data_IF_626162816569
#
_entry.id   IF_626162816569
#
_cell.length_a   1.000
_cell.length_b   1.000
_cell.length_c   1.000
_cell.angle_alpha   90.00
_cell.angle_beta   90.00
_cell.angle_gamma   90.00
#
_symmetry.space_group_name_H-M   'P 1'
#
loop_
_entity.id
_entity.type
_entity.pdbx_description
1 polymer ?
#
# COMPACT_ATOMS: atom_id res chain seq x y z
N UNK A 1 5.92 36.80 -2.03
CA UNK A 1 5.55 35.86 -3.33
C UNK A 1 4.75 34.63 -2.99
N UNK A 2 5.35 33.85 -1.74
CA UNK A 2 4.61 32.54 -0.96
C UNK A 2 3.26 33.04 -0.40
N UNK A 3 2.54 34.36 -0.65
CA UNK A 3 0.85 34.51 0.58
C UNK A 3 0.27 34.44 -0.63
N UNK A 4 0.23 34.48 -2.03
CA UNK A 4 -0.37 34.38 -3.38
C UNK A 4 -0.55 32.86 -3.63
N UNK A 5 0.22 32.29 -3.69
CA UNK A 5 0.01 30.73 -4.02
C UNK A 5 -0.56 29.90 -3.02
N UNK A 6 -0.48 30.64 -2.04
CA UNK A 6 -1.46 29.99 -1.06
C UNK A 6 -3.23 30.41 -0.97
N UNK A 7 -3.03 31.44 -1.61
CA UNK A 7 -4.94 32.10 -1.59
C UNK A 7 -5.16 31.58 -2.95
N UNK A 8 -4.47 31.92 -4.38
CA UNK A 8 -5.16 31.18 -4.92
C UNK A 8 -4.92 29.73 -5.27
N UNK A 9 -4.85 28.80 -3.84
CA UNK A 9 -4.95 27.55 -3.71
C UNK A 9 -6.52 27.31 -3.06
N UNK A 10 -6.55 28.11 -2.11
CA UNK A 10 -7.75 28.75 -1.14
C UNK A 10 -8.79 29.35 -1.94
N UNK A 11 -8.76 30.02 -2.94
CA UNK A 11 -9.74 30.59 -4.31
C UNK A 11 -10.09 29.32 -4.82
N UNK A 12 -9.24 28.56 -5.54
CA UNK A 12 -9.28 27.52 -6.31
C UNK A 12 -10.05 26.59 -5.75
N UNK A 13 -9.89 26.06 -4.26
CA UNK A 13 -10.40 25.05 -3.51
C UNK A 13 -11.82 24.66 -3.68
N UNK A 14 -12.62 25.98 -3.30
CA UNK A 14 -13.92 26.84 -3.28
C UNK A 14 -14.26 26.54 -4.33
N UNK A 15 -13.75 26.72 -5.76
CA UNK A 15 -14.19 26.78 -7.21
C UNK A 15 -14.63 25.23 -7.37
N UNK A 16 -13.66 24.71 -7.15
CA UNK A 16 -13.33 23.21 -7.85
C UNK A 16 -14.23 21.95 -7.03
N UNK A 17 -13.82 22.40 -5.82
CA UNK A 17 -15.08 21.31 -4.46
C UNK A 17 -16.33 22.12 -4.95
N UNK A 18 -16.70 23.03 -5.04
CA UNK A 18 -18.22 23.39 -5.41
C UNK A 18 -18.84 22.60 -6.44
N UNK A 19 -17.78 22.45 -7.75
CA UNK A 19 -18.28 21.80 -8.65
C UNK A 19 -18.01 20.80 -8.94
N UNK A 20 -17.49 19.79 -7.68
CA UNK A 20 -17.73 18.33 -7.32
C UNK A 20 -18.64 18.12 -7.24
N UNK A 21 -19.23 18.76 -6.12
CA UNK A 21 -20.53 18.89 -5.28
C UNK A 21 -21.73 19.03 -5.92
N UNK A 22 -21.27 20.05 -6.88
CA UNK A 22 -22.31 19.77 -7.89
C UNK A 22 -22.88 19.46 -8.79
N UNK A 23 -21.79 18.15 -9.40
CA UNK A 23 -21.70 17.03 -10.34
C UNK A 23 -22.37 16.16 -9.71
N UNK A 24 -22.01 16.00 -8.08
CA UNK A 24 -22.39 14.77 -7.22
C UNK A 24 -23.60 14.57 -7.16
N UNK A 25 -24.46 16.49 -6.47
CA UNK A 25 -25.61 16.35 -6.51
C UNK A 25 -26.40 15.69 -7.99
N UNK A 26 -25.91 16.25 -8.89
CA UNK A 26 -27.03 16.19 -10.61
C UNK A 26 -26.48 14.52 -10.73
N UNK A 27 -25.35 13.70 -10.09
CA UNK A 27 -25.71 12.37 -10.54
C UNK A 27 -26.53 11.82 -9.24
N UNK A 28 -27.04 12.20 -8.54
CA UNK A 28 -27.47 11.85 -7.31
C UNK A 28 -29.06 12.10 -7.57
N UNK A 29 -30.11 12.12 -8.29
CA UNK A 29 -30.89 12.41 -8.36
C UNK A 29 -31.81 10.59 -8.75
N UNK A 30 -30.98 10.07 -8.98
CA UNK A 30 -31.36 8.23 -8.20
C UNK A 30 -30.80 8.14 -7.52
N UNK A 31 -30.30 8.53 -6.16
CA UNK A 31 -29.66 7.87 -5.46
C UNK A 31 -28.29 7.00 -5.73
N UNK A 32 -27.79 6.58 -6.63
CA UNK A 32 -26.44 5.56 -7.10
C UNK A 32 -25.47 6.34 -6.79
N UNK A 33 -25.90 7.56 -6.95
CA UNK A 33 -24.03 8.09 -6.40
C UNK A 33 -23.85 7.53 -4.99
N UNK A 34 -24.48 7.71 -4.24
CA UNK A 34 -24.10 7.39 -2.78
C UNK A 34 -23.06 6.06 -2.53
N UNK A 35 -23.28 4.75 -2.58
CA UNK A 35 -22.82 3.36 -2.80
C UNK A 35 -21.14 3.66 -3.58
N UNK A 36 -21.19 4.75 -4.83
CA UNK A 36 -20.09 4.51 -5.38
C UNK A 36 -18.97 5.67 -4.49
N UNK A 37 -19.72 6.56 -3.59
CA UNK A 37 -18.86 7.23 -2.50
C UNK A 37 -18.66 6.56 -1.35
N UNK A 38 -19.68 5.64 -1.18
CA UNK A 38 -18.64 4.96 0.12
C UNK A 38 -17.76 4.16 -0.21
N UNK A 39 -17.92 3.36 -1.14
CA UNK A 39 -16.67 2.70 -2.14
C UNK A 39 -15.46 3.43 -1.71
N UNK A 40 -15.71 4.44 -2.16
CA UNK A 40 -14.01 5.27 -2.32
C UNK A 40 -13.88 5.62 -0.86
N UNK A 41 -14.71 5.85 -0.11
CA UNK A 41 -14.49 6.28 1.36
C UNK A 41 -13.83 4.61 2.01
N UNK A 42 -14.43 3.78 1.95
CA UNK A 42 -13.99 2.46 2.39
C UNK A 42 -12.41 1.90 2.02
N UNK A 43 -12.49 2.20 0.22
CA UNK A 43 -11.19 2.44 0.27
C UNK A 43 -10.25 2.96 0.37
N UNK A 44 -10.40 4.01 0.42
CA UNK A 44 -9.53 5.02 1.34
C UNK A 44 -8.85 4.64 2.38
N UNK A 45 -10.23 4.51 3.10
CA UNK A 45 -9.90 4.10 4.52
C UNK A 45 -8.52 3.17 4.86
N UNK A 46 -8.67 2.26 3.72
CA UNK A 46 -7.39 1.09 4.00
C UNK A 46 -6.48 1.57 3.42
N UNK A 47 -7.08 2.00 2.43
CA UNK A 47 -5.06 2.38 1.64
C UNK A 47 -4.94 2.94 2.74
N UNK A 48 -5.26 3.97 3.13
CA UNK A 48 -4.84 5.10 4.63
C UNK A 48 -3.90 3.98 5.62
N UNK A 49 -4.86 2.97 5.94
CA UNK A 49 -4.42 1.99 7.11
C UNK A 49 -3.25 1.29 6.47
N UNK A 50 -3.31 1.14 5.01
CA UNK A 50 -1.98 -0.01 4.53
C UNK A 50 -0.65 1.12 4.67
N UNK A 51 -0.99 2.22 4.16
CA UNK A 51 0.31 3.38 4.12
C UNK A 51 1.00 3.50 5.30
N UNK A 52 0.18 3.83 6.56
CA UNK A 52 1.04 3.86 7.94
C UNK A 52 1.26 2.69 8.35
N UNK A 53 0.82 1.12 8.05
CA UNK A 53 1.22 -0.05 8.72
C UNK A 53 2.56 -0.28 7.71
N UNK A 54 2.49 0.04 6.22
CA UNK A 54 4.26 -0.19 5.64
C UNK A 54 5.07 0.97 5.88
N UNK A 55 4.85 2.00 6.57
CA UNK A 55 5.69 2.82 6.56
C UNK A 55 6.69 2.81 7.99
N UNK A 56 5.58 2.17 8.79
CA UNK A 56 6.21 1.77 10.15
C UNK A 56 7.23 0.42 9.97
N UNK A 57 6.74 -0.47 9.26
CA UNK A 57 7.42 -1.60 9.13
C UNK A 57 8.70 -1.31 7.89
N UNK A 58 8.92 0.02 7.64
CA UNK A 58 10.43 0.21 6.98
C UNK A 58 11.30 1.04 7.80
N UNK A 59 12.41 0.06 7.94
CA UNK A 59 13.79 0.68 8.78
C UNK A 59 14.69 0.70 7.66
N UNK A 60 15.53 1.22 8.41
CA UNK A 60 17.24 0.95 8.10
C UNK A 60 17.40 0.12 8.00
N UNK A 61 17.35 -0.70 6.83
CA UNK A 61 17.81 -2.59 6.50
C UNK A 61 18.98 -2.44 7.13
N UNK A 62 20.12 -1.50 5.99
CA UNK A 62 21.63 -1.31 6.17
C UNK A 62 21.80 -1.41 7.25
N UNK A 63 21.60 -0.29 8.42
CA UNK A 63 21.74 0.15 9.27
C UNK A 63 21.75 -1.01 10.60
N UNK A 64 20.73 -1.32 10.29
CA UNK A 64 20.06 -3.07 10.65
C UNK A 64 21.18 -3.62 11.22
N UNK A 65 21.47 -4.43 9.59
CA UNK A 65 22.61 -5.60 9.41
C UNK A 65 23.51 -5.23 9.94
N UNK A 66 24.45 -4.10 10.24
CA UNK A 66 25.72 -4.04 10.53
C UNK A 66 25.58 -3.73 12.63
N UNK A 67 24.23 -3.35 12.96
CA UNK A 67 24.15 -3.29 13.65
C UNK A 67 24.41 -5.21 14.50
N UNK A 68 23.79 -5.66 13.50
CA UNK A 68 23.45 -7.23 13.63
C UNK A 68 24.85 -7.71 13.68
N UNK A 69 25.34 -8.12 12.87
CA UNK A 69 27.19 -7.93 12.81
C UNK A 69 28.19 -7.75 13.65
N UNK A 70 28.03 -6.15 14.28
CA UNK A 70 28.33 -6.03 15.24
C UNK A 70 27.89 -6.56 16.42
N UNK A 71 26.90 -6.70 16.65
CA UNK A 71 26.67 -8.16 18.10
C UNK A 71 27.06 -9.58 18.17
N UNK A 72 26.76 -10.04 16.67
CA UNK A 72 26.95 -11.28 16.58
C UNK A 72 28.90 -11.52 16.85
N UNK A 73 29.74 -10.42 16.30
CA UNK A 73 31.00 -10.60 16.81
C UNK A 73 31.19 -10.51 18.39
N UNK A 74 30.50 -9.23 18.65
CA UNK A 74 31.18 -8.89 20.51
C UNK A 74 30.36 -9.98 20.71
N UNK A 75 29.08 -9.95 20.67
CA UNK A 75 27.83 -10.75 22.10
C UNK A 75 28.08 -12.41 21.72
N UNK A 76 28.07 -12.67 20.42
CA UNK A 76 27.26 -13.97 19.82
C UNK A 76 26.10 -13.94 19.57
N UNK A 77 25.23 -14.90 19.65
CA UNK A 77 24.05 -15.45 19.18
C UNK A 77 23.28 -14.57 19.74
N UNK A 78 23.04 -15.27 20.93
CA UNK A 78 22.30 -14.02 22.30
C UNK A 78 22.29 -12.85 22.19
N UNK A 79 23.46 -12.27 21.89
CA UNK A 79 23.45 -10.76 21.46
C UNK A 79 22.66 -10.21 20.56
N UNK A 80 22.92 -11.21 19.34
CA UNK A 80 22.16 -10.67 18.02
C UNK A 80 20.52 -10.82 17.90
N UNK A 81 20.57 -11.69 18.57
CA UNK A 81 18.42 -12.65 19.05
C UNK A 81 18.29 -11.15 19.83
N UNK A 82 18.80 -10.58 20.84
CA UNK A 82 18.36 -9.77 21.31
C UNK A 82 17.96 -8.45 20.77
N UNK A 83 18.78 -7.67 19.89
CA UNK A 83 18.78 -6.55 19.20
C UNK A 83 17.80 -7.06 18.03
N UNK A 84 17.15 -8.18 17.67
CA UNK A 84 16.18 -8.56 16.73
C UNK A 84 15.00 -8.69 17.44
N UNK A 85 14.97 -9.28 18.81
CA UNK A 85 13.91 -8.43 19.28
C UNK A 85 13.07 -7.54 19.78
N UNK A 86 14.04 -6.46 19.97
CA UNK A 86 13.70 -4.78 19.96
C UNK A 86 13.48 -4.47 19.10
N UNK A 87 13.71 -4.78 17.72
CA UNK A 87 13.74 -3.79 16.62
C UNK A 87 12.39 -4.32 16.01
N UNK A 88 11.80 -3.43 15.24
CA UNK A 88 10.74 -3.97 14.83
C UNK A 88 10.64 -3.87 13.01
N UNK A 89 10.07 -4.63 12.79
CA UNK A 89 10.07 -4.55 10.80
C UNK A 89 10.47 -6.07 10.78
N UNK A 90 10.20 -6.51 9.36
CA UNK A 90 9.95 -7.76 8.80
C UNK A 90 11.70 -8.54 8.66
N UNK A 91 12.58 -7.34 8.60
CA UNK A 91 13.94 -8.41 8.65
C UNK A 91 14.47 -8.70 9.69
N UNK A 92 14.16 -7.76 10.75
CA UNK A 92 14.03 -8.14 12.65
C UNK A 92 13.59 -9.22 12.73
N UNK A 93 12.18 -9.64 12.61
CA UNK A 93 11.53 -10.76 12.61
C UNK A 93 12.38 -12.44 12.12
N UNK A 94 12.61 -11.77 10.81
CA UNK A 94 13.22 -12.90 10.22
C UNK A 94 14.36 -13.83 10.37
N UNK A 95 15.15 -11.92 11.22
CA UNK A 95 16.75 -12.73 11.43
C UNK A 95 16.52 -13.11 13.13
N UNK A 96 15.89 -13.06 13.76
CA UNK A 96 15.19 -13.39 14.97
C UNK A 96 15.67 -15.17 14.96
N UNK A 97 14.05 -15.26 13.88
CA UNK A 97 14.36 -16.51 13.78
C UNK A 97 14.87 -17.51 13.11
N UNK A 98 16.11 -17.07 12.38
CA UNK A 98 17.27 -17.75 11.58
C UNK A 98 18.31 -17.83 12.84
N UNK A 99 18.36 -17.39 13.90
CA UNK A 99 19.11 -16.52 14.86
C UNK A 99 18.84 -17.72 16.07
N UNK A 100 17.85 -17.66 16.42
CA UNK A 100 16.92 -19.01 17.43
C UNK A 100 17.17 -20.26 16.93
N UNK A 101 17.42 -20.53 15.67
CA UNK A 101 17.58 -22.08 15.29
C UNK A 101 19.26 -22.01 14.98
N UNK A 102 19.81 -21.10 14.65
CA UNK A 102 21.03 -21.45 14.22
C UNK A 102 22.47 -22.76 14.85
N UNK A 103 21.56 -22.79 16.50
CA UNK A 103 22.50 -23.78 17.49
C UNK A 103 22.06 -25.06 16.29
N UNK A 104 21.13 -25.44 16.33
CA UNK A 104 20.09 -26.53 15.18
C UNK A 104 21.18 -26.59 13.93
N UNK A 105 21.87 -26.18 13.95
CA UNK A 105 22.57 -26.11 12.00
C UNK A 105 22.28 -25.01 11.17
N UNK A 106 23.04 -24.95 10.32
CA UNK A 106 22.88 -23.80 8.88
C UNK A 106 21.28 -24.07 8.28
N UNK A 107 21.08 -25.42 8.06
CA UNK A 107 19.83 -25.91 7.44
C UNK A 107 18.87 -25.86 8.38
N UNK A 108 18.88 -25.56 9.53
CA UNK A 108 17.74 -25.25 10.36
C UNK A 108 17.20 -24.17 10.26
N UNK A 109 18.25 -23.26 10.58
CA UNK A 109 18.33 -21.99 10.00
C UNK A 109 17.86 -21.40 9.07
N UNK A 110 18.33 -21.72 7.78
CA UNK A 110 17.69 -21.29 6.71
C UNK A 110 16.29 -21.97 6.37
N UNK A 111 15.97 -22.92 6.89
CA UNK A 111 14.26 -23.25 6.94
C UNK A 111 13.30 -22.50 8.01
N UNK A 112 14.18 -22.19 9.41
CA UNK A 112 13.59 -21.19 9.93
C UNK A 112 13.10 -19.96 8.90
N UNK A 113 14.35 -19.16 8.55
CA UNK A 113 14.40 -18.02 7.67
C UNK A 113 13.05 -18.13 6.79
N UNK A 114 12.70 -18.92 5.54
CA UNK A 114 12.49 -19.25 4.70
C UNK A 114 10.63 -19.25 5.36
N UNK A 115 10.52 -20.03 6.27
CA UNK A 115 9.52 -20.43 7.05
C UNK A 115 8.66 -18.48 7.22
N UNK A 116 9.34 -18.05 8.22
CA UNK A 116 9.02 -16.97 8.71
C UNK A 116 8.66 -15.60 8.06
N UNK A 117 9.95 -15.75 6.64
CA UNK A 117 9.42 -14.63 5.43
C UNK A 117 8.59 -14.88 5.01
N UNK A 118 7.69 -16.24 4.98
CA UNK A 118 6.38 -16.45 3.84
C UNK A 118 5.43 -15.63 5.03
N UNK A 119 5.65 -15.97 5.60
CA UNK A 119 4.56 -15.40 7.40
C UNK A 119 4.70 -14.13 7.32
N UNK A 120 5.68 -13.56 7.32
CA UNK A 120 5.87 -11.74 7.38
C UNK A 120 5.12 -11.13 5.92
N UNK A 121 5.56 -12.10 4.69
CA UNK A 121 4.90 -11.62 3.45
C UNK A 121 3.64 -11.57 3.32
N UNK A 122 3.02 -12.74 3.89
CA UNK A 122 1.51 -12.73 4.43
C UNK A 122 1.23 -11.48 4.90
N UNK A 123 1.57 -11.28 6.37
CA UNK A 123 1.30 -9.87 7.08
C UNK A 123 1.11 -8.27 6.45
N UNK A 124 2.68 -8.44 5.28
CA UNK A 124 2.85 -7.73 4.77
C UNK A 124 1.43 -7.09 3.13
N UNK A 125 1.11 -8.30 2.74
CA UNK A 125 -0.14 -8.75 1.74
C UNK A 125 -1.03 -7.87 2.66
N UNK A 126 -1.78 -8.13 4.01
CA UNK A 126 -2.78 -8.34 4.56
C UNK A 126 -3.82 -7.13 4.23
N UNK A 127 -4.73 -7.53 3.56
CA UNK A 127 -5.96 -6.46 3.59
C UNK A 127 -5.56 -5.52 2.07
N UNK A 128 -4.89 -6.17 1.24
CA UNK A 128 -5.01 -5.42 0.05
C UNK A 128 -5.81 -5.83 -0.82
N UNK A 129 -6.17 -7.25 -0.68
CA UNK A 129 -7.54 -8.10 -1.24
C UNK A 129 -8.51 -7.07 -0.72
N UNK A 130 -8.82 -6.32 0.54
CA UNK A 130 -9.85 -5.51 0.48
C UNK A 130 -9.90 -4.60 -0.33
N UNK A 131 -8.63 -3.31 -0.54
CA UNK A 131 -8.74 -2.63 -1.31
C UNK A 131 -8.59 -2.71 -2.63
N UNK A 132 -8.43 -3.75 -3.45
CA UNK A 132 -8.93 -4.87 -4.26
C UNK A 132 -10.51 -4.79 -4.78
N UNK A 133 -11.39 -5.42 -3.62
CA UNK A 133 -12.29 -5.48 -3.86
C UNK A 133 -12.96 -4.34 -4.05
N UNK A 134 -12.71 -2.92 -3.60
CA UNK A 134 -13.43 -1.29 -3.60
C UNK A 134 -12.56 -1.46 -5.20
N UNK A 135 -11.50 -1.38 -5.49
CA UNK A 135 -11.62 -1.11 -6.67
C UNK A 135 -12.29 -1.67 -7.84
N UNK A 136 -12.67 -2.38 -7.81
CA UNK A 136 -13.49 -3.63 -8.49
C UNK A 136 -15.01 -3.81 -8.51
N UNK A 137 -15.68 -2.95 -7.63
CA UNK A 137 -17.19 -2.48 -7.10
C UNK A 137 -17.25 -1.63 -7.36
N UNK A 138 -15.99 -0.32 -7.64
CA UNK A 138 -16.79 1.09 -7.89
C UNK A 138 -16.77 1.26 -9.01
N UNK A 139 -16.20 0.54 -10.77
CA UNK A 139 -16.60 1.02 -11.73
C UNK A 139 -18.53 -0.11 -11.46
N UNK A 140 -18.35 -0.68 -11.40
CA UNK A 140 -20.08 -1.72 -11.41
C UNK A 140 -21.17 -0.72 -10.24
N UNK A 141 -20.16 -0.23 -9.40
CA UNK A 141 -21.79 0.67 -8.75
C UNK A 141 -21.96 1.95 -9.75
N UNK A 142 -20.60 2.24 -10.42
CA UNK A 142 -21.10 3.41 -11.85
C UNK A 142 -21.63 3.05 -12.73
N UNK A 143 -21.56 1.84 -13.08
CA UNK A 143 -22.31 1.28 -14.47
C UNK A 143 -23.64 1.12 -14.21
N UNK A 144 -23.76 0.25 -12.86
CA UNK A 144 -25.48 -0.15 -12.31
C UNK A 144 -26.15 1.47 -12.34
N UNK A 145 -25.22 2.07 -11.65
CA UNK A 145 -26.41 3.77 -11.90
C UNK A 145 -26.81 4.52 -13.24
N UNK A 146 -26.34 3.78 -14.50
CA UNK A 146 -26.23 3.81 -15.60
C UNK A 146 -27.46 3.79 -15.59
N UNK A 147 -27.38 1.87 -15.79
CA UNK A 147 -28.32 0.94 -15.92
C UNK A 147 -29.82 1.44 -15.32
N UNK A 148 -29.78 2.12 -13.97
CA UNK A 148 -30.99 2.80 -13.79
C UNK A 148 -31.46 3.87 -13.90
N UNK A 149 -30.35 4.68 -14.38
CA UNK A 149 -30.65 6.31 -14.69
C UNK A 149 -31.44 6.09 -16.37
N UNK A 150 -30.83 5.06 -16.90
CA UNK A 150 -31.37 4.64 -18.57
C UNK A 150 -33.33 4.35 -18.34
N UNK A 151 -33.48 3.51 -17.58
CA UNK A 151 -34.77 3.15 -16.97
C UNK A 151 -35.90 3.87 -16.38
N UNK A 152 -34.92 4.94 -15.30
CA UNK A 152 -35.71 6.48 -15.13
C UNK A 152 -35.82 6.72 -16.20
N UNK A 153 -35.07 7.33 -17.21
CA UNK A 153 -35.42 7.88 -18.46
C UNK A 153 -36.30 7.71 -19.40
N UNK A 154 -36.45 6.05 -19.57
CA UNK A 154 -37.45 5.60 -20.32
C UNK A 154 -39.20 5.53 -19.50
N UNK A 155 -39.04 4.92 -17.98
CA UNK A 155 -40.67 5.67 -17.29
C UNK A 155 -40.54 7.12 -17.75
N UNK A 156 -39.71 8.23 -17.37
CA UNK A 156 -40.70 9.72 -18.00
C UNK A 156 -40.87 9.71 -19.05
N UNK A 157 -40.34 9.24 -20.39
CA UNK A 157 -41.02 8.58 -21.88
C UNK A 157 -42.23 8.01 -21.80
N UNK A 158 -42.54 7.37 -20.79
CA UNK A 158 -44.06 6.74 -20.65
C UNK A 158 -45.26 7.19 -20.09
N UNK A 159 -44.49 8.07 -19.06
CA UNK A 159 -45.33 8.85 -18.14
C UNK A 159 -45.85 10.27 -18.87
N UNK A 160 -45.26 10.53 -19.53
CA UNK A 160 -45.12 12.04 -20.23
C UNK A 160 -46.17 11.83 -21.71
N UNK A 161 -46.40 10.67 -22.27
CA UNK A 161 -46.58 10.47 -23.46
C UNK A 161 -45.99 11.19 -24.11
N UNK A 162 -45.23 11.61 -24.50
CA UNK A 162 -44.03 12.45 -25.70
C UNK A 162 -42.91 12.39 -25.44
N UNK A 163 -42.09 12.11 -27.12
CA UNK A 163 -40.85 12.03 -27.20
C UNK A 163 -40.12 13.27 -27.18
N UNK A 164 -39.78 14.01 -26.04
CA UNK A 164 -39.02 15.53 -25.61
C UNK A 164 -37.78 14.98 -25.63
N UNK A 165 -36.93 15.40 -26.42
CA UNK A 165 -35.47 15.04 -26.45
C UNK A 165 -35.35 15.68 -24.63
N UNK A 166 -35.96 16.68 -24.40
CA UNK A 166 -35.54 17.28 -23.35
C UNK A 166 -35.80 16.26 -21.67
N UNK A 167 -36.95 15.59 -21.92
CA UNK A 167 -37.35 14.54 -21.08
C UNK A 167 -36.47 13.51 -20.43
N UNK A 168 -35.80 13.04 -21.82
CA UNK A 168 -34.06 11.95 -21.89
C UNK A 168 -33.09 12.15 -21.72
N UNK A 169 -33.24 13.65 -21.57
CA UNK A 169 -31.33 14.00 -21.29
C UNK A 169 -31.13 14.55 -19.90
N UNK A 170 -32.47 14.51 -18.74
CA UNK A 170 -31.72 14.24 -17.72
C UNK A 170 -31.32 13.07 -17.54
N UNK A 171 -32.33 11.80 -17.74
CA UNK A 171 -31.38 10.56 -17.01
C UNK A 171 -30.60 10.23 -17.56
N UNK A 172 -30.14 10.56 -19.11
CA UNK A 172 -29.03 10.30 -19.35
C UNK A 172 -27.89 10.69 -18.78
N UNK A 173 -27.78 11.94 -18.53
CA UNK A 173 -26.91 12.91 -17.26
C UNK A 173 -26.79 12.00 -16.18
N UNK A 174 -27.76 12.40 -15.43
CA UNK A 174 -27.46 11.06 -14.34
C UNK A 174 -26.12 10.03 -14.36
N UNK A 175 -27.23 9.08 -15.27
CA UNK A 175 -26.76 7.82 -15.92
C UNK A 175 -24.79 7.91 -15.96
N UNK A 176 -24.77 8.97 -16.96
CA UNK A 176 -23.28 9.51 -17.44
C UNK A 176 -22.56 9.61 -16.33
N UNK A 177 -22.98 10.55 -15.37
CA UNK A 177 -22.19 11.48 -14.24
C UNK A 177 -22.07 10.42 -13.11
N UNK A 178 -22.51 9.06 -12.98
CA UNK A 178 -22.81 8.06 -12.07
C UNK A 178 -22.12 7.08 -12.36
N UNK A 179 -21.46 6.89 -14.19
CA UNK A 179 -20.56 6.22 -14.61
C UNK A 179 -19.08 6.87 -14.04
N UNK A 180 -19.04 8.09 -14.26
CA UNK A 180 -17.77 8.80 -14.60
C UNK A 180 -17.47 8.86 -13.06
N UNK A 181 -18.47 8.81 -11.91
CA UNK A 181 -17.72 8.52 -10.43
C UNK A 181 -16.70 7.69 -10.07
N UNK A 182 -18.07 6.18 -10.89
CA UNK A 182 -17.30 4.91 -10.24
C UNK A 182 -16.07 4.98 -11.10
N UNK A 183 -15.71 5.31 -12.04
CA UNK A 183 -14.24 5.45 -12.81
C UNK A 183 -13.32 5.95 -11.99
N UNK A 184 -13.21 7.47 -11.73
CA UNK A 184 -12.42 8.03 -11.00
C UNK A 184 -12.10 7.41 -9.60
N UNK A 185 -13.11 7.10 -8.90
CA UNK A 185 -13.34 6.19 -7.60
C UNK A 185 -12.17 4.73 -7.65
N UNK A 186 -12.75 4.10 -8.72
CA UNK A 186 -11.49 3.10 -8.91
C UNK A 186 -10.11 3.61 -9.34
N UNK A 187 -10.21 4.35 -10.53
CA UNK A 187 -8.43 5.17 -10.75
C UNK A 187 -7.64 5.48 -9.44
N UNK A 188 -8.34 6.39 -8.68
CA UNK A 188 -7.76 6.90 -7.64
C UNK A 188 -7.36 5.63 -6.65
N UNK A 189 -8.44 4.35 -6.16
CA UNK A 189 -7.98 3.28 -5.69
C UNK A 189 -7.26 2.85 -5.96
N UNK A 190 -7.06 2.15 -7.30
CA UNK A 190 -5.96 1.90 -8.16
C UNK A 190 -4.55 2.23 -8.17
N UNK A 191 -4.67 2.97 -7.96
CA UNK A 191 -2.89 4.02 -7.65
C UNK A 191 -2.85 4.00 -6.39
N UNK A 192 -3.58 4.23 -5.56
CA UNK A 192 -2.84 3.96 -4.32
C UNK A 192 -2.91 2.38 -4.13
N UNK A 193 -3.34 1.19 -4.39
CA UNK A 193 -3.16 -0.19 -4.47
C UNK A 193 -1.77 -0.49 -4.75
N UNK A 194 -1.04 0.01 -6.27
CA UNK A 194 0.06 -0.47 -7.04
C UNK A 194 1.18 0.31 -5.87
N UNK A 195 0.71 1.82 -5.43
CA UNK A 195 1.89 2.10 -4.35
C UNK A 195 1.94 1.12 -3.30
N UNK A 196 1.30 0.38 -3.03
CA UNK A 196 1.13 -0.56 -1.86
C UNK A 196 1.63 -1.70 -2.17
N UNK A 197 1.77 -2.12 -3.21
CA UNK A 197 2.56 -3.38 -3.61
C UNK A 197 4.00 -3.14 -4.13
N UNK A 198 4.34 -1.79 -5.01
CA UNK A 198 5.47 -1.37 -4.96
C UNK A 198 6.47 -1.40 -3.63
N UNK A 199 5.90 -0.71 -2.61
CA UNK A 199 6.21 -1.01 -1.35
C UNK A 199 6.68 -2.13 -0.70
N UNK A 200 5.27 -3.27 -0.70
CA UNK A 200 5.41 -4.62 -0.42
C UNK A 200 6.34 -5.22 -0.60
N UNK A 201 6.65 -5.17 -2.77
CA UNK A 201 7.79 -5.57 -2.89
C UNK A 201 9.24 -5.25 -2.48
N UNK A 202 9.27 -3.92 -1.97
CA UNK A 202 10.81 -3.64 -1.81
C UNK A 202 10.71 -4.58 -0.62
N UNK A 203 10.05 -4.01 0.48
CA UNK A 203 10.10 -4.77 1.95
C UNK A 203 10.52 -6.22 1.52
N UNK A 204 9.90 -6.83 0.58
CA UNK A 204 10.28 -8.46 0.46
C UNK A 204 11.79 -8.65 -0.13
N UNK A 205 11.44 -7.78 -0.97
CA UNK A 205 13.05 -8.08 -1.32
C UNK A 205 14.69 -7.37 -0.79
N UNK A 206 14.23 -7.05 0.38
CA UNK A 206 15.35 -6.27 1.29
C UNK A 206 15.57 -7.29 2.53
N UNK A 207 14.15 -7.91 2.70
CA UNK A 207 14.05 -9.42 3.68
C UNK A 207 14.66 -10.09 3.12
N UNK A 208 14.85 -10.86 1.66
CA UNK A 208 15.43 -11.97 1.29
C UNK A 208 17.17 -11.66 1.35
N UNK A 209 17.35 -10.35 0.36
CA UNK A 209 18.69 -9.46 0.60
C UNK A 209 19.41 -9.89 1.66
N UNK A 210 18.79 -9.46 2.95
CA UNK A 210 18.99 -9.22 4.47
C UNK A 210 19.38 -10.87 5.04
N UNK A 211 18.62 -11.78 4.56
CA UNK A 211 18.31 -13.46 5.09
C UNK A 211 19.46 -13.61 4.69
N UNK A 212 19.86 -13.87 3.61
CA UNK A 212 21.49 -14.42 2.69
C UNK A 212 22.84 -13.79 3.41
N UNK A 213 22.65 -12.49 4.03
CA UNK A 213 23.44 -11.86 4.70
C UNK A 213 23.81 -12.04 5.78
N UNK A 214 22.46 -12.45 6.32
CA UNK A 214 22.69 -13.04 7.88
C UNK A 214 23.38 -14.88 8.29
N UNK A 215 22.96 -15.57 6.99
CA UNK A 215 23.59 -16.88 6.97
C UNK A 215 25.32 -16.89 6.90
N UNK A 216 25.61 -16.17 5.47
CA UNK A 216 26.92 -16.11 5.35
C UNK A 216 27.49 -15.33 6.81
N UNK A 217 27.16 -14.54 7.73
CA UNK A 217 27.41 -13.89 8.95
C UNK A 217 27.53 -15.12 9.47
N UNK A 218 26.46 -15.85 9.68
CA UNK A 218 26.46 -17.41 11.02
C UNK A 218 27.74 -18.26 10.38
N UNK A 219 27.89 -18.60 8.75
CA UNK A 219 29.16 -19.34 8.41
C UNK A 219 30.30 -19.11 8.89
N UNK A 220 30.70 -17.71 8.75
CA UNK A 220 31.54 -16.83 9.03
C UNK A 220 32.08 -17.09 9.79
N UNK A 221 31.43 -16.87 11.23
CA UNK A 221 31.35 -16.46 12.81
C UNK A 221 31.76 -18.31 13.18
N UNK A 222 31.17 -18.99 12.44
CA UNK A 222 30.99 -20.71 12.93
C UNK A 222 32.70 -21.34 12.60
N UNK A 223 33.25 -20.29 11.53
CA UNK A 223 34.82 -20.36 10.88
C UNK A 223 35.43 -19.50 11.45
N UNK A 224 35.20 -18.57 12.40
CA UNK A 224 36.19 -17.80 13.49
C UNK A 224 36.58 -16.58 13.05
N UNK A 225 36.15 -16.45 11.21
CA UNK A 225 36.18 -14.95 10.60
C UNK A 225 35.52 -13.95 10.93
N UNK A 226 36.41 -12.52 10.71
CA UNK A 226 35.82 -11.52 11.19
C UNK A 226 34.55 -11.47 9.58
N UNK A 227 33.89 -10.58 10.61
CA UNK A 227 31.74 -10.44 9.52
C UNK A 227 32.24 -9.09 9.36
N UNK A 228 32.78 -8.28 9.73
CA UNK A 228 33.22 -6.99 8.98
C UNK A 228 34.22 -7.08 8.43
N UNK A 229 34.52 -6.81 7.59
CA UNK A 229 35.73 -6.90 6.56
C UNK A 229 36.07 -5.01 6.66
N UNK A 230 37.22 -4.48 6.79
CA UNK A 230 37.59 -3.23 6.67
C UNK A 230 36.98 -2.44 5.77
N UNK A 231 36.27 -1.23 5.79
CA UNK A 231 35.98 -0.99 4.74
C UNK A 231 37.31 -1.06 3.78
N UNK A 232 37.17 -1.01 2.64
CA UNK A 232 38.18 -1.31 1.31
C UNK A 232 38.12 0.88 1.29
N UNK A 233 37.43 1.45 1.89
CA UNK A 233 37.54 3.15 1.49
C UNK A 233 38.27 3.92 2.22
N UNK A 234 38.87 2.98 3.37
CA UNK A 234 39.80 4.25 4.71
C UNK A 234 40.82 4.08 3.66
N UNK A 235 41.50 3.78 2.85
CA UNK A 235 42.87 3.84 2.12
C UNK A 235 42.96 4.59 1.00
N UNK A 236 42.19 5.30 0.38
CA UNK A 236 41.98 6.06 -0.83
C UNK A 236 41.73 7.56 -0.46
N UNK A 237 41.96 7.88 0.64
CA UNK A 237 42.68 9.62 1.41
C UNK A 237 43.73 9.89 1.89
N UNK A 238 44.62 8.84 1.46
CA UNK A 238 46.45 9.05 2.03
C UNK A 238 47.38 8.48 0.47
N UNK A 239 47.08 9.62 -0.40
CA UNK A 239 48.20 9.93 -1.39
C UNK A 239 47.98 11.42 -2.08
#
# INVERSE_FOLDING_TARGET
MTSSIALFFLQADAGFFNVIVEKFNQGNDGGWMWPVLVTLILGLAIFLERIITLNLADINTRKFIVNVQEALQEGGIEAAEELCAQTRGPVASVFQAGLMRSNEGIDAAEKAIAAYGSIEMSFLERGLVWLSLFIAIAPLFGFLGTVIGMIQAFDDIEAAADISPSIVAGGIKVALLTTAGGLIAGIILQIGYNYCVSKIDRLIAEMEESSITLIDSIILLNEGKPLITPSVDDSADSE
#
